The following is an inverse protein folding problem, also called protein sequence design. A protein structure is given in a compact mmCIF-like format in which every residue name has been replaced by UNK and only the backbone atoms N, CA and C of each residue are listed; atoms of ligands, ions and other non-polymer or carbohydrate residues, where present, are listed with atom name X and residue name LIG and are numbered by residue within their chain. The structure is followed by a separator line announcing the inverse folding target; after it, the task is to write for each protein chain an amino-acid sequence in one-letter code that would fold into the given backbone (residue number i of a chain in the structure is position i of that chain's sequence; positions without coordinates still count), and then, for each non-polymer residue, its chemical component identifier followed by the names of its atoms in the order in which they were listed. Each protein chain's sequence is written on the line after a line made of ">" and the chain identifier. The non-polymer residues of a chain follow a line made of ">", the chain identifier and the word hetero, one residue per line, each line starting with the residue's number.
data_IF_106612954021
#
_entry.id   IF_106612954021
#
_cell.length_a   1.000
_cell.length_b   1.000
_cell.length_c   1.000
_cell.angle_alpha   90.00
_cell.angle_beta   90.00
_cell.angle_gamma   90.00
#
_symmetry.space_group_name_H-M   'P 1'
#
loop_
_entity.id
_entity.type
_entity.pdbx_description
1 polymer ?
#
# COMPACT_ATOMS: atom_id res chain seq x y z
N UNK A 1 -10.64 -4.54 -21.36
CA UNK A 1 -11.53 -6.04 -20.38
C UNK A 1 -10.16 -6.22 -19.03
N UNK A 2 -10.39 -6.19 -17.72
CA UNK A 2 -9.78 -6.54 -16.75
C UNK A 2 -9.03 -7.13 -16.34
N UNK A 3 -7.91 -7.68 -15.81
CA UNK A 3 -7.17 -8.29 -15.71
C UNK A 3 -7.46 -9.39 -15.24
N UNK A 4 -7.28 -11.09 -15.24
CA UNK A 4 -8.02 -11.90 -14.38
C UNK A 4 -6.47 -12.28 -13.38
N UNK A 5 -5.42 -11.71 -12.99
CA UNK A 5 -4.29 -11.77 -12.07
C UNK A 5 -4.94 -11.08 -11.30
N UNK A 6 -4.54 -11.80 -10.19
CA UNK A 6 -4.76 -11.44 -9.03
C UNK A 6 -4.15 -10.09 -8.67
N UNK A 7 -5.07 -8.70 -7.86
CA UNK A 7 -4.50 -7.60 -7.80
C UNK A 7 -4.71 -6.77 -9.35
N UNK A 8 -3.54 -6.86 -10.10
CA UNK A 8 -3.99 -6.37 -11.72
C UNK A 8 -5.67 -6.01 -11.95
N UNK A 9 -6.18 -6.65 -11.93
CA UNK A 9 -7.90 -6.30 -12.07
C UNK A 9 -8.74 -4.97 -11.36
N UNK A 10 -8.30 -4.90 -10.40
CA UNK A 10 -8.24 -3.83 -9.17
C UNK A 10 -7.35 -2.45 -9.53
N UNK A 11 -6.83 -2.36 -10.38
CA UNK A 11 -5.59 -1.55 -11.03
C UNK A 11 -6.51 0.29 -11.62
N UNK A 12 -6.61 1.48 -11.61
CA UNK A 12 -7.36 2.15 -11.95
C UNK A 12 -7.17 2.96 -13.57
N UNK A 13 -5.24 2.40 -13.39
CA UNK A 13 -4.51 2.85 -14.71
C UNK A 13 -3.69 1.49 -15.15
N UNK A 14 -3.87 1.26 -16.16
CA UNK A 14 -3.73 0.32 -16.91
C UNK A 14 -2.27 1.39 -18.29
N UNK A 15 -1.75 2.27 -18.09
CA UNK A 15 -1.10 2.69 -19.79
C UNK A 15 0.53 2.79 -19.37
N UNK A 16 0.87 3.09 -19.94
CA UNK A 16 2.20 3.83 -20.00
C UNK A 16 2.32 5.57 -19.32
N UNK A 17 3.42 5.68 -18.29
CA UNK A 17 3.54 6.84 -17.68
C UNK A 17 3.90 7.46 -19.03
N UNK A 18 3.47 9.06 -18.88
CA UNK A 18 3.74 10.07 -19.82
C UNK A 18 4.19 11.09 -19.13
N UNK A 19 4.57 12.43 -19.44
CA UNK A 19 4.92 13.49 -19.09
C UNK A 19 3.90 14.40 -19.22
N UNK A 20 3.38 14.91 -17.70
CA UNK A 20 2.44 15.37 -17.53
C UNK A 20 0.86 14.89 -16.56
N UNK A 21 0.92 13.87 -16.60
CA UNK A 21 0.31 12.63 -15.96
C UNK A 21 0.57 12.69 -14.49
N UNK A 22 -0.11 13.45 -13.42
CA UNK A 22 -0.25 13.34 -12.35
C UNK A 22 -1.61 11.63 -11.70
N UNK A 23 -0.23 10.63 -10.71
CA UNK A 23 -0.83 9.57 -10.56
C UNK A 23 -0.64 9.76 -8.79
N UNK A 24 -1.48 8.40 -7.98
CA UNK A 24 -0.94 8.48 -6.43
C UNK A 24 -0.31 7.06 -6.67
N UNK A 25 0.85 7.38 -6.04
CA UNK A 25 1.66 6.42 -5.38
C UNK A 25 1.28 5.59 -3.74
N UNK A 26 0.58 4.88 -3.63
CA UNK A 26 -0.59 4.68 -2.67
C UNK A 26 -0.24 3.06 -1.82
N UNK A 27 0.86 2.53 -2.22
CA UNK A 27 0.99 1.21 -1.60
C UNK A 27 0.48 0.88 0.02
N UNK A 28 -0.05 -0.07 0.39
CA UNK A 28 -1.01 -0.21 1.82
C UNK A 28 -0.40 -1.59 2.07
N UNK A 29 -0.86 -1.91 3.36
CA UNK A 29 -0.99 -3.37 4.10
C UNK A 29 -1.84 -3.18 4.86
N UNK A 30 -2.58 -4.37 5.26
CA UNK A 30 -4.09 -3.93 6.04
C UNK A 30 -4.07 -5.28 6.55
N UNK A 31 -4.53 -5.81 7.58
CA UNK A 31 -5.15 -7.07 7.96
C UNK A 31 -6.47 -6.95 7.72
N UNK A 32 -7.05 -7.22 6.74
CA UNK A 32 -8.54 -7.52 6.49
C UNK A 32 -9.25 -9.02 6.94
N UNK A 33 -9.93 -9.16 8.14
CA UNK A 33 -10.19 -10.15 8.82
C UNK A 33 -11.19 -11.33 7.59
N UNK A 34 -11.77 -10.48 7.10
CA UNK A 34 -12.45 -11.26 5.76
C UNK A 34 -11.93 -12.46 4.92
N UNK A 35 -11.04 -11.82 4.64
CA UNK A 35 -9.40 -12.27 3.89
C UNK A 35 -8.52 -12.96 4.68
N UNK A 36 -8.44 -12.72 5.18
CA UNK A 36 -6.93 -13.30 6.45
C UNK A 36 -7.49 -14.58 7.34
N UNK A 37 -9.11 -14.55 7.66
CA UNK A 37 -9.65 -15.86 8.18
C UNK A 37 -9.82 -17.11 7.31
N UNK A 38 -9.77 -16.64 6.27
CA UNK A 38 -10.25 -17.47 5.08
C UNK A 38 -9.59 -19.09 5.43
N UNK A 39 -9.90 -19.88 5.49
CA UNK A 39 -9.72 -21.29 6.06
C UNK A 39 -8.42 -21.69 5.12
N UNK A 40 -8.80 -21.62 4.07
CA UNK A 40 -8.18 -22.00 2.51
C UNK A 40 -7.12 -21.47 2.68
N UNK A 41 -6.83 -19.98 2.19
CA UNK A 41 -6.11 -19.02 2.70
C UNK A 41 -5.12 -19.40 3.79
N UNK A 42 -4.99 -19.53 5.16
CA UNK A 42 -4.74 -19.87 6.02
C UNK A 42 -3.60 -21.48 5.67
N UNK A 43 -4.15 -22.35 4.98
CA UNK A 43 -3.48 -23.48 4.37
C UNK A 43 -2.45 -23.12 3.96
N UNK A 44 -3.03 -22.55 2.87
CA UNK A 44 -1.96 -22.04 1.35
C UNK A 44 -0.81 -21.51 2.10
N UNK A 45 -0.74 -20.74 3.00
CA UNK A 45 0.38 -19.77 3.32
C UNK A 45 0.97 -20.09 4.58
N UNK A 46 0.48 -21.06 5.27
CA UNK A 46 0.73 -21.86 6.85
C UNK A 46 2.33 -21.70 6.73
N UNK A 47 3.22 -21.97 5.81
CA UNK A 47 4.64 -22.22 5.64
C UNK A 47 5.28 -20.74 5.21
N UNK A 48 4.95 -20.27 5.21
CA UNK A 48 5.12 -18.27 4.23
C UNK A 48 4.43 -17.43 5.46
N UNK A 49 3.61 -17.45 6.09
CA UNK A 49 3.18 -16.31 6.99
C UNK A 49 3.43 -16.93 8.58
N UNK A 50 3.97 -16.63 9.58
CA UNK A 50 3.67 -16.25 10.86
C UNK A 50 2.39 -15.79 11.60
N UNK A 51 1.41 -16.65 11.26
CA UNK A 51 0.03 -16.43 11.64
C UNK A 51 0.32 -15.76 13.54
N UNK A 52 0.91 -16.14 14.24
CA UNK A 52 0.94 -16.25 15.71
C UNK A 52 1.67 -14.99 16.11
N UNK A 53 2.47 -14.34 15.32
CA UNK A 53 2.90 -13.19 15.47
C UNK A 53 1.86 -12.07 14.75
N UNK A 54 1.40 -12.48 13.44
CA UNK A 54 0.52 -11.17 13.11
C UNK A 54 -0.69 -11.33 13.69
N UNK A 55 -1.17 -12.21 14.39
CA UNK A 55 -2.22 -12.24 15.41
C UNK A 55 -1.74 -11.01 16.40
N UNK A 56 -0.47 -10.56 16.48
CA UNK A 56 -0.30 -10.22 18.00
C UNK A 56 -0.58 -8.19 17.69
N UNK A 57 -0.95 -7.91 16.43
CA UNK A 57 -1.28 -6.81 15.85
C UNK A 57 -2.69 -6.62 15.19
N UNK A 58 -3.84 -7.61 15.67
CA UNK A 58 -4.76 -7.40 15.39
C UNK A 58 -5.66 -5.83 15.58
N UNK A 59 -5.11 -5.56 16.04
CA UNK A 59 -5.69 -3.70 16.54
C UNK A 59 -5.26 -3.21 14.98
N UNK A 60 -4.01 -3.01 15.07
CA UNK A 60 -3.74 -2.65 13.25
C UNK A 60 -4.43 -3.36 12.20
N UNK A 61 -5.67 -2.38 12.05
CA UNK A 61 -6.41 -2.50 10.92
C UNK A 61 -5.55 -2.40 9.92
N UNK A 62 -4.67 -1.65 9.60
CA UNK A 62 -3.87 -1.40 8.17
C UNK A 62 -2.85 0.01 8.12
N UNK A 63 -1.94 0.38 7.23
CA UNK A 63 -1.51 1.31 6.79
C UNK A 63 -1.49 1.68 5.38
N UNK A 64 -1.78 2.78 5.00
CA UNK A 64 -0.61 3.22 3.51
C UNK A 64 -0.64 4.65 3.93
N UNK A 65 0.64 5.06 2.85
CA UNK A 65 1.38 6.01 2.92
C UNK A 65 1.04 6.48 1.06
N UNK A 66 0.81 7.46 1.20
CA UNK A 66 0.12 7.78 -0.29
C UNK A 66 1.00 9.02 -1.02
N UNK A 67 1.31 9.08 -2.09
CA UNK A 67 1.79 10.12 -2.39
C UNK A 67 1.04 10.87 -3.89
N UNK A 68 0.94 11.85 -3.73
CA UNK A 68 0.66 12.30 -5.43
C UNK A 68 2.35 12.47 -6.38
N UNK A 69 2.57 12.08 -7.53
CA UNK A 69 3.12 12.15 -7.87
C UNK A 69 3.06 12.48 -9.87
N UNK A 70 3.56 13.64 -9.98
CA UNK A 70 3.69 14.29 -11.07
C UNK A 70 4.69 13.98 -12.32
N UNK A 71 4.49 13.07 -13.07
CA UNK A 71 5.44 12.24 -14.22
C UNK A 71 6.24 13.53 -14.94
N UNK A 72 7.67 13.95 -15.16
CA UNK A 72 7.83 14.54 -15.73
C UNK A 72 9.11 14.35 -16.84
N UNK A 73 9.32 14.97 -17.71
CA UNK A 73 9.85 14.56 -18.75
C UNK A 73 11.00 13.33 -18.44
N UNK A 74 11.92 13.72 -17.80
CA UNK A 74 13.23 12.86 -17.17
C UNK A 74 12.79 12.22 -15.45
N UNK A 75 11.71 12.73 -15.15
CA UNK A 75 11.96 11.27 -14.26
C UNK A 75 10.32 11.72 -13.75
N UNK A 76 9.80 12.18 -12.19
CA UNK A 76 8.64 12.80 -11.57
C UNK A 76 9.09 13.61 -10.46
N UNK A 77 7.94 14.57 -10.12
CA UNK A 77 8.02 15.43 -8.93
C UNK A 77 6.87 14.61 -8.03
N UNK A 78 7.51 14.52 -6.79
CA UNK A 78 6.60 14.29 -5.91
C UNK A 78 5.84 15.29 -5.02
N UNK A 79 5.02 16.02 -5.65
CA UNK A 79 3.75 17.01 -4.94
C UNK A 79 3.41 17.44 -3.01
N UNK A 80 3.70 15.92 -2.52
CA UNK A 80 3.22 15.44 -1.46
C UNK A 80 4.73 15.29 -0.32
N UNK A 81 5.99 15.42 -1.38
CA UNK A 81 6.89 15.20 -0.01
C UNK A 81 7.52 16.01 1.18
N UNK A 82 6.52 16.96 1.35
CA UNK A 82 6.39 17.47 2.71
C UNK A 82 5.98 17.02 3.90
N UNK A 83 5.33 15.82 3.58
CA UNK A 83 4.72 15.05 4.27
C UNK A 83 5.41 13.90 5.13
N UNK A 84 6.18 13.65 6.56
CA UNK A 84 6.39 13.04 7.13
C UNK A 84 6.25 11.46 6.59
N UNK A 85 7.24 10.26 6.42
CA UNK A 85 6.93 9.26 6.46
C UNK A 85 8.32 8.19 7.46
N UNK A 86 8.73 9.07 8.07
CA UNK A 86 10.05 9.01 8.79
C UNK A 86 9.18 8.84 9.90
N UNK A 87 9.79 7.22 10.49
CA UNK A 87 8.90 7.66 12.40
C UNK A 87 9.28 8.41 13.61
N UNK A 88 10.50 8.81 13.12
CA UNK A 88 10.99 10.15 14.27
C UNK A 88 10.15 11.49 14.16
N UNK A 89 10.35 11.47 12.47
CA UNK A 89 9.46 12.91 11.83
C UNK A 89 8.21 12.75 11.99
N UNK A 90 7.21 11.27 11.83
CA UNK A 90 5.77 11.35 12.60
C UNK A 90 5.57 11.44 13.59
N UNK A 91 6.61 11.06 14.88
CA UNK A 91 6.05 10.99 15.73
C UNK A 91 6.54 12.29 16.81
N UNK A 92 7.34 12.80 16.48
CA UNK A 92 7.64 14.41 16.69
C UNK A 92 6.16 15.31 16.19
N UNK A 93 5.90 15.13 14.91
CA UNK A 93 4.64 15.95 14.43
C UNK A 93 3.07 15.76 15.31
N UNK A 94 3.24 14.71 15.86
CA UNK A 94 2.17 13.93 16.88
C UNK A 94 1.91 14.46 18.57
N UNK A 95 3.36 14.67 18.76
CA UNK A 95 3.85 14.82 19.85
C UNK A 95 4.03 16.47 20.15
N UNK A 96 4.11 17.16 19.19
CA UNK A 96 3.62 18.63 19.39
C UNK A 96 4.86 19.44 20.33
#
# INVERSE_FOLDING_TARGET
>A
ERSDRFGLGFLRLDRLLEPGMLVTIEPGFYQVPGILNDPERRSTYKDVVDWDRLAQFDDVRGIRIEDDVLVTETGAEILTAGLPTDLEAVEDLVRG
#
